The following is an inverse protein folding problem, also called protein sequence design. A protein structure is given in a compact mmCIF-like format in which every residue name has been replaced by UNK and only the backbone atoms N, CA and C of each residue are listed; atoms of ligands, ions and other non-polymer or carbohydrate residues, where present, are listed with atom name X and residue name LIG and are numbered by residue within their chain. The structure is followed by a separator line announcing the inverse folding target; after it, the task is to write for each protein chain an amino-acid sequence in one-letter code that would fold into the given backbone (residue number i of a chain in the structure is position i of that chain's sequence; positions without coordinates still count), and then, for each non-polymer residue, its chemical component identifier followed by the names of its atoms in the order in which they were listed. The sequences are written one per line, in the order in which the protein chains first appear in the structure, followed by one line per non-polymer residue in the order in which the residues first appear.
data_IF_261897483990
#
_entry.id   IF_261897483990
#
_cell.length_a   1.000
_cell.length_b   1.000
_cell.length_c   1.000
_cell.angle_alpha   90.00
_cell.angle_beta   90.00
_cell.angle_gamma   90.00
#
_symmetry.space_group_name_H-M   'P 1'
#
loop_
_entity.id
_entity.type
_entity.pdbx_description
1 polymer ?
#
# COMPACT_ATOMS: atom_id res chain seq x y z
N UNK A 1 -5.53 37.47 -13.78
CA UNK A 1 -4.86 36.09 -13.97
C UNK A 1 -5.51 35.21 -13.52
N UNK A 2 -6.79 34.75 -13.72
CA UNK A 2 -7.05 33.58 -13.23
C UNK A 2 -5.88 32.71 -13.39
N UNK A 3 -5.27 31.70 -12.16
CA UNK A 3 -4.85 30.49 -12.48
C UNK A 3 -5.74 29.63 -12.52
N UNK A 4 -5.89 28.85 -13.85
CA UNK A 4 -6.68 28.44 -14.61
C UNK A 4 -5.71 27.07 -13.71
N UNK A 5 -6.02 25.98 -12.88
CA UNK A 5 -6.04 24.92 -12.20
C UNK A 5 -6.13 24.07 -13.67
N UNK A 6 -5.38 22.82 -14.03
CA UNK A 6 -5.61 22.27 -15.33
C UNK A 6 -6.55 21.23 -14.70
N UNK A 7 -7.78 20.92 -15.09
CA UNK A 7 -8.65 20.10 -14.99
C UNK A 7 -8.18 18.33 -15.01
N UNK A 8 -7.48 18.38 -16.33
CA UNK A 8 -7.55 16.84 -16.56
C UNK A 8 -5.88 17.18 -17.14
N UNK A 9 -4.68 15.71 -17.24
CA UNK A 9 -3.63 15.67 -18.03
C UNK A 9 -3.88 14.41 -18.65
N UNK A 10 -3.60 14.53 -19.85
CA UNK A 10 -3.45 12.78 -19.93
C UNK A 10 -2.22 12.06 -20.11
N UNK A 11 -0.78 13.40 -20.43
CA UNK A 11 0.24 12.43 -20.58
C UNK A 11 1.14 13.64 -19.79
N UNK A 12 2.38 12.87 -19.06
CA UNK A 12 3.61 13.55 -18.47
C UNK A 12 4.92 13.16 -18.07
N UNK A 13 5.91 13.43 -18.30
CA UNK A 13 7.44 12.95 -18.91
C UNK A 13 7.48 13.24 -17.12
N UNK A 14 7.50 14.37 -16.55
CA UNK A 14 7.92 14.64 -15.54
C UNK A 14 7.23 15.75 -14.75
N UNK A 15 6.32 15.66 -13.91
CA UNK A 15 5.48 16.61 -12.81
C UNK A 15 6.04 17.04 -11.56
N UNK A 16 6.15 18.37 -11.10
CA UNK A 16 6.90 18.67 -9.79
C UNK A 16 5.65 20.09 -9.51
N UNK A 17 4.59 20.16 -10.02
CA UNK A 17 3.58 20.73 -9.74
C UNK A 17 1.93 21.05 -9.07
N UNK A 18 1.45 21.43 -7.92
CA UNK A 18 0.62 21.43 -6.98
C UNK A 18 -1.11 21.39 -8.01
N UNK A 19 -1.90 20.34 -7.33
CA UNK A 19 -3.37 20.31 -7.45
C UNK A 19 -4.17 20.27 -8.84
N UNK A 20 -3.66 19.20 -9.50
CA UNK A 20 -4.99 18.44 -11.12
C UNK A 20 -5.96 18.04 -10.25
N UNK A 21 -6.88 18.00 -11.19
CA UNK A 21 -8.17 16.91 -10.30
C UNK A 21 -7.79 15.68 -10.82
N UNK A 22 -7.68 15.31 -12.34
CA UNK A 22 -7.34 13.84 -12.65
C UNK A 22 -5.85 13.67 -13.63
N UNK A 23 -5.23 13.01 -13.75
CA UNK A 23 -4.47 12.39 -14.67
C UNK A 23 -4.56 11.20 -15.11
N UNK A 24 -3.96 10.88 -16.23
CA UNK A 24 -4.15 9.30 -17.45
C UNK A 24 -2.96 8.32 -16.70
N UNK A 25 -1.61 9.32 -17.61
CA UNK A 25 -0.69 8.68 -17.16
C UNK A 25 0.48 9.79 -17.26
N UNK A 26 1.56 8.86 -16.02
CA UNK A 26 2.94 9.69 -15.60
C UNK A 26 3.99 8.90 -15.93
N UNK A 27 5.37 9.11 -16.30
CA UNK A 27 6.37 8.73 -15.97
C UNK A 27 6.62 8.47 -15.12
N UNK A 28 7.51 10.31 -14.49
CA UNK A 28 7.90 10.28 -13.36
C UNK A 28 7.40 11.65 -12.55
N UNK A 29 6.72 11.50 -11.15
CA UNK A 29 6.29 12.51 -10.61
C UNK A 29 6.70 12.98 -9.19
N UNK A 30 7.02 14.13 -9.09
CA UNK A 30 8.30 14.34 -7.63
C UNK A 30 7.43 15.27 -6.99
N UNK A 31 6.86 15.45 -5.97
CA UNK A 31 6.31 16.18 -4.73
C UNK A 31 4.99 16.85 -4.53
N UNK A 32 4.38 15.56 -5.48
CA UNK A 32 2.95 16.52 -6.04
C UNK A 32 1.87 16.16 -4.78
N UNK A 33 1.50 17.30 -4.17
CA UNK A 33 0.02 17.27 -3.18
C UNK A 33 -1.49 17.25 -3.92
N UNK A 34 -2.16 16.50 -3.40
CA UNK A 34 -3.19 16.53 -3.42
C UNK A 34 -4.33 15.96 -5.00
N UNK A 35 -3.58 15.20 -5.56
CA UNK A 35 -4.36 14.75 -7.13
C UNK A 35 -6.15 14.28 -6.63
N UNK A 36 -7.08 14.26 -6.89
CA UNK A 36 -8.26 13.22 -7.13
C UNK A 36 -7.97 12.00 -7.65
N UNK A 37 -7.59 11.92 -9.14
CA UNK A 37 -7.65 10.59 -9.35
C UNK A 37 -6.23 10.36 -10.42
N UNK A 38 -5.87 9.25 -10.44
CA UNK A 38 -4.70 8.98 -11.05
C UNK A 38 -4.75 7.45 -11.76
N UNK A 39 -5.05 7.53 -13.02
CA UNK A 39 -5.16 5.89 -13.44
C UNK A 39 -3.68 4.96 -13.60
N UNK A 40 -2.86 5.65 -14.23
CA UNK A 40 -1.17 5.09 -14.66
C UNK A 40 -0.03 5.86 -14.18
N UNK A 41 0.62 5.43 -13.19
CA UNK A 41 2.18 6.01 -13.00
C UNK A 41 3.30 5.15 -13.27
N UNK A 42 4.12 5.18 -13.06
CA UNK A 42 5.63 4.69 -13.38
C UNK A 42 6.19 4.80 -11.81
N UNK A 43 6.68 6.15 -11.94
CA UNK A 43 7.49 6.88 -10.47
C UNK A 43 6.91 7.48 -9.92
N UNK A 44 6.51 7.34 -8.50
CA UNK A 44 6.25 8.72 -7.42
C UNK A 44 7.47 8.63 -6.90
N UNK A 45 7.71 9.74 -6.38
CA UNK A 45 8.75 10.54 -5.31
C UNK A 45 8.36 11.71 -4.54
N UNK A 46 8.70 11.21 -3.28
CA UNK A 46 8.05 12.21 -2.27
C UNK A 46 6.38 12.06 -1.43
N UNK A 47 5.99 13.30 -1.05
CA UNK A 47 4.46 12.99 -0.70
C UNK A 47 3.65 13.00 -1.57
N UNK A 48 2.66 11.90 -1.24
CA UNK A 48 1.31 11.53 -2.17
C UNK A 48 0.18 11.08 -1.31
N UNK A 49 -0.60 11.85 -2.00
CA UNK A 49 -2.18 12.20 -0.79
C UNK A 49 -2.95 12.01 -2.24
N UNK A 50 -3.12 10.93 -2.87
CA UNK A 50 -4.13 11.16 -4.10
C UNK A 50 -5.78 10.58 -3.13
N UNK A 51 -6.71 11.15 -4.21
CA UNK A 51 -7.95 10.53 -3.35
C UNK A 51 -7.53 8.85 -4.25
N UNK A 52 -7.88 8.36 -5.16
CA UNK A 52 -7.55 7.08 -6.07
C UNK A 52 -6.39 7.22 -6.70
N UNK A 53 -5.46 6.07 -6.69
CA UNK A 53 -4.67 5.47 -7.81
C UNK A 53 -4.82 4.35 -8.21
N UNK A 54 -5.08 3.93 -9.57
CA UNK A 54 -5.13 2.79 -10.28
C UNK A 54 -4.51 1.47 -10.44
N UNK A 55 -3.00 2.18 -10.69
CA UNK A 55 -1.82 1.21 -11.11
C UNK A 55 -0.54 2.24 -11.15
N UNK A 56 0.05 1.79 -10.02
CA UNK A 56 1.48 2.23 -10.01
C UNK A 56 3.19 1.78 -10.08
N UNK A 57 3.67 1.58 -10.39
CA UNK A 57 4.69 0.71 -10.62
C UNK A 57 5.83 1.25 -9.55
N UNK A 58 5.83 2.33 -9.17
CA UNK A 58 7.01 2.41 -7.95
C UNK A 58 6.71 3.56 -7.03
N UNK A 59 6.27 3.96 -5.52
CA UNK A 59 6.66 4.58 -4.97
C UNK A 59 7.28 5.00 -3.68
N UNK A 60 8.29 5.91 -4.03
CA UNK A 60 9.63 6.10 -3.02
C UNK A 60 8.90 7.20 -2.01
N UNK A 61 8.79 7.35 -1.01
CA UNK A 61 8.50 7.98 0.03
C UNK A 61 7.07 8.08 0.97
N UNK A 62 6.45 8.40 1.22
CA UNK A 62 5.37 8.79 2.17
C UNK A 62 3.84 8.75 0.74
N UNK A 63 3.04 8.05 0.84
CA UNK A 63 2.09 7.62 0.25
C UNK A 63 0.55 7.27 0.93
N UNK A 64 -0.39 8.01 1.05
CA UNK A 64 -1.57 7.99 1.81
C UNK A 64 -3.00 7.81 1.32
N UNK A 65 -2.98 7.29 0.21
CA UNK A 65 -4.40 7.33 -0.98
C UNK A 65 -5.43 7.20 -0.16
N UNK A 66 -6.74 7.48 -0.70
CA UNK A 66 -7.77 6.87 -0.16
C UNK A 66 -7.75 5.63 -0.92
N UNK A 67 -8.21 5.55 -1.98
CA UNK A 67 -7.98 4.62 -2.48
C UNK A 67 -6.97 3.88 -3.40
N UNK A 68 -6.11 2.30 -3.65
CA UNK A 68 -5.09 1.68 -4.14
C UNK A 68 -5.58 1.09 -4.84
N UNK A 69 -5.69 0.96 -6.36
CA UNK A 69 -5.73 -0.63 -6.80
C UNK A 69 -4.27 -1.69 -6.80
N UNK A 70 -3.26 -0.94 -7.65
CA UNK A 70 -2.43 -1.99 -7.84
C UNK A 70 -1.09 -1.35 -7.56
N UNK A 71 0.01 -1.47 -6.79
CA UNK A 71 0.75 -0.95 -6.57
C UNK A 71 2.23 -2.10 -6.71
N UNK A 72 3.27 -2.16 -7.56
CA UNK A 72 4.03 -2.92 -7.51
C UNK A 72 5.25 -2.95 -6.76
N UNK A 73 5.48 -1.54 -6.55
CA UNK A 73 6.79 -1.59 -5.37
C UNK A 73 6.21 -0.35 -4.46
N UNK A 74 6.45 -0.23 -3.15
CA UNK A 74 6.03 1.29 -2.05
C UNK A 74 6.94 0.88 -1.40
N UNK A 75 8.64 1.80 -1.34
CA UNK A 75 9.32 1.80 -0.58
C UNK A 75 9.02 3.25 0.35
N UNK A 76 8.96 3.28 1.50
CA UNK A 76 8.68 4.33 2.89
C UNK A 76 7.29 4.29 3.30
N UNK A 77 6.82 5.11 3.71
CA UNK A 77 5.26 5.49 4.75
C UNK A 77 4.53 5.11 3.92
N UNK A 78 3.47 3.96 4.49
CA UNK A 78 1.98 4.10 3.44
C UNK A 78 0.87 3.69 4.28
N UNK A 79 -0.12 4.51 3.99
CA UNK A 79 -1.44 4.46 4.79
C UNK A 79 -2.90 4.55 4.36
N UNK A 80 -3.03 3.92 2.96
CA UNK A 80 -3.90 3.81 2.31
C UNK A 80 -5.05 3.41 3.19
N UNK A 81 -6.57 4.08 2.90
CA UNK A 81 -7.85 3.86 3.66
C UNK A 81 -8.10 2.10 2.80
N UNK A 82 -7.88 1.87 1.20
CA UNK A 82 -8.42 0.56 0.81
C UNK A 82 -6.85 0.52 -0.08
N UNK A 83 -6.48 -0.70 -0.01
CA UNK A 83 -5.54 -1.24 -1.02
C UNK A 83 -5.71 -2.64 -1.39
N UNK A 84 -6.05 -2.90 -3.14
CA UNK A 84 -6.53 -4.03 -3.48
C UNK A 84 -4.67 -5.12 -3.40
N UNK A 85 -4.20 -4.76 -4.66
CA UNK A 85 -2.96 -5.01 -4.71
C UNK A 85 -1.60 -4.44 -4.04
N UNK A 86 -0.64 -5.01 -3.39
CA UNK A 86 0.68 -4.75 -2.93
C UNK A 86 1.50 -5.52 -3.83
N UNK A 87 2.68 -5.69 -4.25
CA UNK A 87 3.40 -6.65 -4.74
C UNK A 87 4.71 -6.82 -3.94
N UNK A 88 5.45 -5.45 -3.19
CA UNK A 88 6.45 -5.07 -2.49
C UNK A 88 6.13 -3.84 -1.62
N UNK A 89 6.41 -4.26 -0.45
CA UNK A 89 5.97 -2.94 0.14
C UNK A 89 7.34 -2.89 1.29
N UNK A 90 8.02 -2.07 1.09
CA UNK A 90 9.38 -1.92 2.29
C UNK A 90 9.27 -0.44 3.24
N UNK A 91 9.11 -0.66 4.44
CA UNK A 91 8.67 0.36 5.47
C UNK A 91 7.21 0.24 6.28
N UNK A 92 7.07 1.20 7.41
CA UNK A 92 5.56 1.12 7.82
C UNK A 92 4.57 1.24 7.14
N UNK A 93 3.58 0.14 6.94
CA UNK A 93 2.62 -0.13 6.57
C UNK A 93 1.30 0.31 6.96
N UNK A 94 0.42 1.04 7.26
CA UNK A 94 -0.84 1.20 8.14
C UNK A 94 -2.15 1.27 7.56
N UNK A 95 -2.29 0.08 6.07
CA UNK A 95 -3.62 0.07 5.18
C UNK A 95 -4.90 -0.18 6.39
N UNK A 96 -6.28 0.48 6.33
CA UNK A 96 -7.32 0.00 7.18
C UNK A 96 -7.69 -1.09 6.28
N UNK A 97 -7.89 -1.56 5.05
CA UNK A 97 -8.11 -2.62 3.96
C UNK A 97 -7.23 -3.15 3.72
N UNK A 98 -6.71 -4.61 3.07
CA UNK A 98 -5.63 -4.72 2.11
C UNK A 98 -5.74 -6.32 1.62
N UNK A 99 -6.22 -6.19 0.27
CA UNK A 99 -7.11 -7.66 -0.15
C UNK A 99 -5.15 -8.25 -0.34
N UNK A 100 -4.55 -8.06 -0.97
CA UNK A 100 -3.60 -8.70 -1.26
C UNK A 100 -2.15 -8.44 -1.06
N UNK A 101 -1.25 -9.22 -0.37
CA UNK A 101 0.19 -8.31 -0.34
C UNK A 101 1.51 -9.35 -0.61
N UNK A 102 2.12 -9.45 -1.69
CA UNK A 102 3.02 -10.38 -1.82
C UNK A 102 4.25 -10.86 -0.63
N UNK A 103 4.52 -9.51 -0.62
CA UNK A 103 6.32 -9.21 0.15
C UNK A 103 6.05 -7.73 0.96
N UNK A 104 5.78 -8.08 2.06
CA UNK A 104 5.95 -6.68 3.13
C UNK A 104 7.15 -7.11 4.27
N UNK A 105 7.99 -5.84 4.19
CA UNK A 105 9.34 -5.67 4.95
C UNK A 105 9.21 -4.33 6.00
N UNK A 106 8.99 -4.66 7.63
CA UNK A 106 8.97 -3.65 7.77
C UNK A 106 7.56 -4.02 9.43
N UNK A 107 7.31 -2.73 9.87
CA UNK A 107 6.45 -2.57 10.45
C UNK A 107 4.70 -2.15 9.83
N UNK A 108 4.29 -3.47 9.97
CA UNK A 108 2.70 -3.47 9.39
C UNK A 108 1.57 -3.83 10.29
N UNK A 109 0.76 -2.22 10.15
CA UNK A 109 -0.73 -2.82 10.94
C UNK A 109 -1.74 -2.44 10.22
N UNK A 110 -2.12 -3.53 9.38
CA UNK A 110 -3.31 -3.31 8.40
C UNK A 110 -4.74 -3.60 9.49
N UNK A 111 -5.72 -2.77 9.47
CA UNK A 111 -6.73 -3.45 10.01
C UNK A 111 -7.56 -4.67 9.88
N UNK A 112 -7.59 -4.94 8.13
CA UNK A 112 -8.18 -6.23 7.87
C UNK A 112 -6.99 -6.18 6.25
N UNK A 113 -6.54 -8.09 6.69
CA UNK A 113 -6.25 -8.12 5.70
C UNK A 113 -6.32 -9.47 5.14
N UNK A 114 -6.18 -9.72 3.91
CA UNK A 114 -7.15 -11.13 2.95
C UNK A 114 -6.40 -12.01 2.71
N UNK A 115 -5.44 -11.47 2.00
CA UNK A 115 -3.68 -12.72 2.07
C UNK A 115 -2.55 -11.71 1.92
N UNK A 116 -2.15 -12.55 2.63
CA UNK A 116 -0.54 -12.41 2.61
C UNK A 116 0.54 -13.30 2.14
N UNK A 117 1.53 -13.09 1.27
CA UNK A 117 2.52 -14.63 0.98
C UNK A 117 3.91 -14.25 2.06
N UNK A 118 4.28 -13.39 1.69
CA UNK A 118 5.35 -13.13 2.82
C UNK A 118 5.30 -11.85 3.80
N UNK A 119 6.01 -11.97 4.85
CA UNK A 119 5.74 -11.04 5.68
C UNK A 119 6.60 -10.96 6.64
N UNK A 120 7.85 -9.61 6.49
CA UNK A 120 9.08 -9.86 7.59
C UNK A 120 8.86 -8.61 7.81
N UNK A 121 9.03 -8.54 9.65
CA UNK A 121 9.38 -7.94 10.70
C UNK A 121 7.86 -7.41 11.70
N UNK A 122 7.68 -6.48 12.52
CA UNK A 122 6.59 -6.77 13.52
C UNK A 122 5.27 -6.19 13.30
N UNK A 123 4.78 -7.36 12.98
CA UNK A 123 3.21 -6.64 12.64
C UNK A 123 1.98 -7.37 13.38
N UNK A 124 0.83 -6.36 13.62
CA UNK A 124 -0.48 -6.59 14.47
C UNK A 124 -1.65 -6.05 13.57
N UNK A 125 -2.00 -7.05 12.81
CA UNK A 125 -3.28 -6.96 12.07
C UNK A 125 -4.20 -7.12 13.19
N UNK A 126 -5.56 -6.52 13.13
CA UNK A 126 -6.63 -6.70 13.54
C UNK A 126 -7.39 -8.51 13.29
N UNK A 127 -7.42 -8.36 12.00
CA UNK A 127 -7.92 -9.58 11.21
C UNK A 127 -7.33 -10.08 9.70
N UNK A 128 -6.83 -11.14 10.10
CA UNK A 128 -6.00 -11.47 8.50
C UNK A 128 -6.15 -12.75 8.30
N UNK A 129 -7.05 -13.16 7.35
CA UNK A 129 -7.35 -14.77 6.45
C UNK A 129 -6.57 -15.40 6.33
N UNK A 130 -5.40 -15.11 5.37
CA UNK A 130 -4.53 -16.01 4.72
C UNK A 130 -2.98 -15.38 5.17
N UNK A 131 -2.00 -16.46 5.48
CA UNK A 131 -0.64 -15.61 5.51
C UNK A 131 0.17 -16.94 5.04
N UNK A 132 0.96 -17.02 3.99
CA UNK A 132 1.86 -18.55 4.03
C UNK A 132 2.93 -18.19 4.51
N UNK A 133 3.90 -16.97 4.53
CA UNK A 133 5.45 -17.31 5.60
C UNK A 133 5.49 -15.65 6.06
N UNK A 134 5.57 -15.83 7.58
CA UNK A 134 5.76 -15.08 8.98
C UNK A 134 6.93 -15.01 9.30
N UNK A 135 7.83 -13.99 9.21
CA UNK A 135 9.04 -13.94 9.99
C UNK A 135 9.44 -12.62 11.11
N UNK A 136 9.30 -12.80 12.09
CA UNK A 136 9.24 -11.39 13.31
C UNK A 136 8.56 -11.68 14.53
N UNK A 137 7.88 -10.79 15.01
CA UNK A 137 7.07 -10.77 16.08
C UNK A 137 5.44 -10.68 15.58
N UNK A 138 4.72 -11.21 15.69
CA UNK A 138 3.01 -10.98 14.98
C UNK A 138 2.06 -10.92 16.22
N UNK A 139 1.50 -10.12 16.09
CA UNK A 139 0.15 -10.15 17.45
C UNK A 139 -1.19 -9.76 16.77
N UNK A 140 -1.34 -10.99 15.92
CA UNK A 140 -2.90 -10.73 15.21
C UNK A 140 -4.14 -10.96 16.30
N UNK A 141 -5.18 -10.11 16.19
CA UNK A 141 -6.32 -10.37 16.92
C UNK A 141 -7.20 -11.96 16.35
N UNK A 142 -6.95 -11.32 15.08
CA UNK A 142 -7.73 -13.06 14.37
C UNK A 142 -7.48 -13.80 13.56
N UNK A 143 -6.74 -14.63 13.76
CA UNK A 143 -5.92 -15.09 11.99
C UNK A 143 -6.93 -17.01 11.51
N UNK A 144 -7.10 -16.53 10.32
CA UNK A 144 -7.90 -18.15 9.68
C UNK A 144 -6.28 -19.12 9.52
N UNK A 145 -5.75 -18.70 8.78
CA UNK A 145 -4.92 -19.71 8.13
C UNK A 145 -3.09 -18.91 8.28
N UNK A 146 -2.14 -19.98 8.66
CA UNK A 146 -1.17 -19.40 8.11
C UNK A 146 -0.15 -20.63 8.45
N UNK A 147 0.84 -20.87 7.30
CA UNK A 147 1.64 -22.16 6.52
C UNK A 147 2.85 -21.96 7.49
N UNK A 148 3.97 -21.15 7.36
CA UNK A 148 5.29 -21.14 7.64
C UNK A 148 5.25 -20.05 9.18
N UNK A 149 5.60 -20.21 10.12
CA UNK A 149 5.87 -18.85 11.42
C UNK A 149 7.18 -19.02 11.76
N UNK A 150 7.96 -17.92 11.97
CA UNK A 150 9.28 -18.41 12.46
C UNK A 150 9.15 -16.66 13.33
N UNK A 151 9.20 -16.82 15.18
CA UNK A 151 8.98 -15.94 15.82
C UNK A 151 8.31 -15.83 17.26
N UNK A 152 8.35 -14.46 17.78
CA UNK A 152 7.31 -14.76 18.62
C UNK A 152 5.55 -14.50 18.16
N UNK A 153 4.32 -15.31 18.38
CA UNK A 153 3.15 -15.02 18.05
C UNK A 153 2.37 -15.20 19.03
N UNK A 154 1.45 -14.12 19.38
CA UNK A 154 0.35 -14.43 20.04
C UNK A 154 -1.14 -13.99 19.82
N UNK A 155 -1.58 -14.43 19.02
CA UNK A 155 -2.83 -14.20 18.27
C UNK A 155 -4.04 -14.63 19.59
N UNK A 156 -5.20 -14.08 19.59
CA UNK A 156 -6.22 -13.73 20.53
C UNK A 156 -7.29 -15.07 19.74
N UNK A 157 -7.49 -15.04 18.95
CA UNK A 157 -7.91 -16.15 17.92
C UNK A 157 -6.80 -17.02 17.08
N UNK A 158 -6.86 -18.28 16.38
CA UNK A 158 -6.49 -19.07 15.25
C UNK A 158 -7.00 -20.07 15.07
N UNK A 159 -7.52 -20.56 13.67
CA UNK A 159 -7.25 -21.55 13.25
C UNK A 159 -5.96 -22.10 12.45
N UNK A 160 -5.52 -23.73 13.03
CA UNK A 160 -4.17 -23.71 12.41
C UNK A 160 -4.76 -24.84 10.57
N UNK A 161 -4.80 -24.60 9.61
CA UNK A 161 -4.80 -25.33 8.48
C UNK A 161 -3.17 -25.83 8.35
N UNK A 162 -3.46 -27.40 8.89
CA UNK A 162 -2.24 -28.59 8.81
C UNK A 162 -2.32 -28.74 7.15
N UNK A 163 -1.16 -28.12 6.37
CA UNK A 163 -1.18 -29.18 5.41
C UNK A 163 0.07 -29.97 5.64
#
# INVERSE_FOLDING_TARGET
MERSTPRSLDTASEMNRLSIQSMDTASTMIELSTLRSMDAASTIMGISTPRSMDTVSTIIGLSTPRCMDTASTIMGPSTPRTMNTANTMMGPSTPMTMATANTMMGLSTPRIMDTASKMMGPSTPRSMDTVSTMMGLFNPRSMDTASTMMGPYTPRSWTLSAQ
#
